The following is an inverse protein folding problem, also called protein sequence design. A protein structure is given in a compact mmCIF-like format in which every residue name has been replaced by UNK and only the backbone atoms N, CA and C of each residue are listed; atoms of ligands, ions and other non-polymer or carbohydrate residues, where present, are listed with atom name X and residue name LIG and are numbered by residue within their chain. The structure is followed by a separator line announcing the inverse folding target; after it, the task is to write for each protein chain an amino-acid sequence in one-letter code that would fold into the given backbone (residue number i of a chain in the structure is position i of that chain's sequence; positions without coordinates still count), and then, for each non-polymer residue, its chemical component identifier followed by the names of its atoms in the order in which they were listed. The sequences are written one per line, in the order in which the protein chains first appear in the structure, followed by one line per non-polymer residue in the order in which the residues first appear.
data_IF_654798540008
#
_entry.id   IF_654798540008
#
_cell.length_a   1.000
_cell.length_b   1.000
_cell.length_c   1.000
_cell.angle_alpha   90.00
_cell.angle_beta   90.00
_cell.angle_gamma   90.00
#
_symmetry.space_group_name_H-M   'P 1'
#
loop_
_entity.id
_entity.type
_entity.pdbx_description
1 polymer ?
#
# COMPACT_ATOMS: atom_id res chain seq x y z
N UNK A 1 90.92 54.10 -73.49
CA UNK A 1 89.89 54.56 -73.25
C UNK A 1 88.45 54.22 -74.00
N UNK A 2 87.87 54.31 -74.85
CA UNK A 2 86.62 53.94 -74.86
C UNK A 2 86.36 52.56 -75.00
N UNK A 3 87.16 51.28 -75.11
CA UNK A 3 86.91 49.49 -74.88
C UNK A 3 87.54 49.50 -73.81
N UNK A 4 87.47 50.17 -72.76
CA UNK A 4 87.74 50.46 -71.36
C UNK A 4 86.20 51.11 -70.69
N UNK A 5 85.82 52.14 -70.99
CA UNK A 5 84.67 52.46 -70.76
C UNK A 5 83.40 51.90 -71.08
N UNK A 6 83.73 50.89 -71.83
CA UNK A 6 82.76 49.53 -72.74
C UNK A 6 82.84 48.46 -71.78
N UNK A 7 84.11 48.13 -71.08
CA UNK A 7 83.94 46.99 -70.36
C UNK A 7 83.89 47.29 -68.92
N UNK A 8 83.79 48.37 -69.02
CA UNK A 8 83.60 49.22 -66.99
C UNK A 8 81.37 49.00 -67.40
N UNK A 9 81.04 49.33 -68.28
CA UNK A 9 80.27 49.86 -68.54
C UNK A 9 79.22 48.20 -68.67
N UNK A 10 79.74 47.18 -69.10
CA UNK A 10 79.46 45.67 -69.56
C UNK A 10 79.35 45.10 -67.71
N UNK A 11 80.43 45.60 -67.20
CA UNK A 11 80.80 44.84 -65.72
C UNK A 11 79.35 45.23 -64.64
N UNK A 12 79.39 46.65 -65.08
CA UNK A 12 78.33 47.17 -63.72
C UNK A 12 77.01 46.80 -64.34
N UNK A 13 76.59 46.94 -65.72
CA UNK A 13 75.35 46.22 -66.02
C UNK A 13 74.82 44.37 -65.33
N UNK A 14 75.82 43.62 -65.72
CA UNK A 14 76.28 42.65 -65.68
C UNK A 14 75.80 42.29 -63.73
N UNK A 15 76.82 42.96 -62.99
CA UNK A 15 75.51 43.20 -61.42
C UNK A 15 74.77 43.78 -61.30
N UNK A 16 74.10 44.86 -61.92
CA UNK A 16 73.10 45.05 -61.74
C UNK A 16 71.82 44.15 -61.80
N UNK A 17 72.33 43.25 -62.77
CA UNK A 17 71.30 42.13 -63.52
C UNK A 17 71.19 40.76 -61.99
N UNK A 18 72.82 40.49 -61.14
CA UNK A 18 72.83 39.33 -60.77
C UNK A 18 71.99 40.38 -59.19
N UNK A 19 71.93 41.99 -58.89
CA UNK A 19 70.71 41.70 -58.05
C UNK A 19 69.54 41.82 -58.14
N UNK A 20 69.41 41.94 -59.27
CA UNK A 20 67.57 41.94 -59.44
C UNK A 20 67.62 40.68 -59.70
N UNK A 21 68.60 39.78 -60.16
CA UNK A 21 67.66 37.96 -60.23
C UNK A 21 67.78 37.72 -58.38
N UNK A 22 68.98 38.36 -57.51
CA UNK A 22 68.75 37.78 -56.38
C UNK A 22 67.47 38.11 -55.88
N UNK A 23 67.49 39.98 -55.57
CA UNK A 23 66.24 40.70 -55.81
C UNK A 23 64.83 39.55 -55.64
N UNK A 24 64.64 39.16 -57.15
CA UNK A 24 63.23 38.63 -57.51
C UNK A 24 63.65 36.90 -56.46
N UNK A 25 64.65 36.70 -56.20
CA UNK A 25 64.35 35.00 -55.85
C UNK A 25 64.34 35.26 -54.12
N UNK A 26 64.72 36.37 -53.51
CA UNK A 26 64.34 36.74 -52.21
C UNK A 26 62.97 37.49 -52.13
N UNK A 27 62.19 37.87 -52.82
CA UNK A 27 61.04 38.29 -53.09
C UNK A 27 59.97 37.16 -52.98
N UNK A 28 60.21 35.92 -53.83
CA UNK A 28 59.96 34.56 -54.17
C UNK A 28 59.60 33.92 -53.07
N UNK A 29 61.31 33.65 -52.22
CA UNK A 29 61.25 32.82 -51.54
C UNK A 29 60.51 33.60 -49.70
N UNK A 30 60.36 35.10 -49.59
CA UNK A 30 59.45 35.35 -48.97
C UNK A 30 58.02 35.46 -48.81
N UNK A 31 57.32 35.33 -50.16
CA UNK A 31 56.38 35.31 -50.49
C UNK A 31 56.00 33.26 -50.28
N UNK A 32 56.78 32.49 -50.37
CA UNK A 32 56.46 31.38 -50.36
C UNK A 32 56.36 31.19 -48.29
N UNK A 33 57.24 31.68 -47.92
CA UNK A 33 57.49 31.37 -46.19
C UNK A 33 56.23 32.43 -45.84
N UNK A 34 55.42 33.06 -46.61
CA UNK A 34 54.34 34.15 -46.23
C UNK A 34 53.29 32.73 -46.32
N UNK A 35 52.92 32.35 -47.57
CA UNK A 35 51.79 31.42 -48.07
C UNK A 35 52.37 30.38 -46.93
N UNK A 36 53.06 30.01 -46.59
CA UNK A 36 53.15 28.28 -45.68
C UNK A 36 52.88 29.23 -44.23
N UNK A 37 53.59 30.22 -44.02
CA UNK A 37 52.35 30.48 -42.30
C UNK A 37 51.44 30.93 -42.55
N UNK A 38 50.56 31.24 -43.66
CA UNK A 38 48.95 31.94 -43.70
C UNK A 38 48.53 29.97 -43.63
N UNK A 39 48.91 29.47 -44.27
CA UNK A 39 48.01 28.19 -44.41
C UNK A 39 48.50 27.12 -43.23
N UNK A 40 49.90 27.53 -42.40
CA UNK A 40 49.70 27.10 -40.92
C UNK A 40 48.73 27.61 -40.34
N UNK A 41 48.59 29.03 -40.19
CA UNK A 41 47.76 29.63 -39.36
C UNK A 41 45.81 29.48 -39.56
N UNK A 42 45.75 28.88 -40.84
CA UNK A 42 44.22 28.82 -41.25
C UNK A 42 44.33 27.11 -40.32
N UNK A 43 45.07 26.34 -40.68
CA UNK A 43 45.07 24.57 -39.99
C UNK A 43 44.76 24.97 -38.73
N UNK A 44 45.38 25.86 -37.99
CA UNK A 44 45.93 25.87 -36.56
C UNK A 44 44.13 26.80 -36.09
N UNK A 45 43.24 27.51 -36.81
CA UNK A 45 41.96 28.25 -36.90
C UNK A 45 41.05 27.29 -36.90
N UNK A 46 41.39 26.49 -37.85
CA UNK A 46 40.26 25.45 -38.48
C UNK A 46 40.33 24.15 -36.79
N UNK A 47 41.55 23.84 -36.51
CA UNK A 47 41.78 23.01 -35.34
C UNK A 47 40.71 23.77 -34.10
N UNK A 48 40.82 24.98 -33.71
CA UNK A 48 40.95 25.69 -32.57
C UNK A 48 39.03 25.90 -32.65
N UNK A 49 38.49 26.20 -33.43
CA UNK A 49 37.30 26.20 -34.01
C UNK A 49 36.57 25.11 -33.36
N UNK A 50 36.82 23.71 -34.07
CA UNK A 50 36.71 22.42 -33.84
C UNK A 50 36.86 21.98 -32.26
N UNK A 51 37.67 22.66 -32.10
CA UNK A 51 37.76 22.51 -29.94
C UNK A 51 36.52 23.22 -29.70
N UNK A 52 36.66 24.53 -29.77
CA UNK A 52 35.66 25.25 -29.14
C UNK A 52 34.12 24.94 -29.70
N UNK A 53 33.79 24.09 -30.97
CA UNK A 53 32.77 23.66 -30.95
C UNK A 53 32.33 22.05 -29.95
N UNK A 54 33.30 21.43 -30.03
CA UNK A 54 33.39 20.80 -29.25
C UNK A 54 33.47 20.88 -27.01
N UNK A 55 33.98 21.87 -27.22
CA UNK A 55 33.87 22.38 -25.45
C UNK A 55 32.58 22.39 -24.76
N UNK A 56 31.10 22.84 -26.22
CA UNK A 56 29.96 22.32 -24.84
C UNK A 56 29.74 21.36 -24.89
N UNK A 57 29.90 20.49 -25.90
CA UNK A 57 29.75 18.75 -25.33
C UNK A 57 29.80 18.23 -24.22
N UNK A 58 31.11 18.45 -24.35
CA UNK A 58 32.19 18.12 -22.81
C UNK A 58 31.30 18.66 -21.34
N UNK A 59 30.45 19.50 -21.33
CA UNK A 59 29.58 20.47 -20.43
C UNK A 59 29.08 19.94 -20.10
N UNK A 60 28.05 19.69 -21.51
CA UNK A 60 26.89 18.94 -21.33
C UNK A 60 27.36 17.23 -20.51
N UNK A 61 28.17 16.43 -21.10
CA UNK A 61 28.24 15.37 -20.60
C UNK A 61 29.06 15.17 -19.20
N UNK A 62 29.27 16.43 -18.60
CA UNK A 62 29.30 16.27 -17.39
C UNK A 62 28.85 16.98 -16.25
N UNK A 63 27.39 17.70 -16.86
CA UNK A 63 25.88 18.29 -16.30
C UNK A 63 25.19 16.95 -16.05
N UNK A 64 25.19 16.07 -16.97
CA UNK A 64 24.72 14.85 -16.95
C UNK A 64 25.12 13.83 -16.06
N UNK A 65 26.45 13.88 -15.92
CA UNK A 65 26.98 12.50 -14.96
C UNK A 65 26.31 13.33 -13.95
N UNK A 66 26.46 14.41 -13.31
CA UNK A 66 26.33 15.31 -12.33
C UNK A 66 24.84 14.89 -11.68
N UNK A 67 24.24 15.09 -12.72
CA UNK A 67 22.45 15.04 -12.76
C UNK A 67 22.45 13.63 -12.05
N UNK A 68 22.88 12.37 -13.21
CA UNK A 68 22.51 10.98 -12.96
C UNK A 68 22.79 10.74 -11.35
N UNK A 69 24.18 10.74 -10.77
CA UNK A 69 24.44 11.06 -9.75
C UNK A 69 24.02 11.39 -8.89
N UNK A 70 22.90 12.40 -8.66
CA UNK A 70 22.38 12.81 -7.67
C UNK A 70 20.95 12.44 -7.77
N UNK A 71 20.18 12.16 -9.09
CA UNK A 71 18.97 11.19 -9.38
C UNK A 71 19.29 9.66 -8.64
N UNK A 72 20.42 8.92 -8.55
CA UNK A 72 20.62 7.73 -7.94
C UNK A 72 20.62 7.97 -6.60
N UNK A 73 21.72 9.26 -5.93
CA UNK A 73 21.79 8.82 -4.82
C UNK A 73 20.21 9.62 -4.17
N UNK A 74 19.30 10.26 -4.79
CA UNK A 74 17.73 10.79 -4.64
C UNK A 74 16.79 9.40 -4.38
N UNK A 75 17.28 8.43 -5.57
CA UNK A 75 16.50 7.36 -5.66
C UNK A 75 16.67 6.20 -4.87
N UNK A 76 18.34 6.17 -3.85
CA UNK A 76 18.70 4.63 -2.93
C UNK A 76 18.19 5.55 -1.45
N UNK A 77 18.15 6.85 -1.38
CA UNK A 77 17.26 7.61 -0.26
C UNK A 77 15.76 6.54 0.10
N UNK A 78 14.79 7.26 -1.46
CA UNK A 78 13.68 7.28 -1.49
C UNK A 78 13.55 5.46 -1.31
N UNK A 79 14.13 4.54 -1.78
CA UNK A 79 14.58 3.26 -1.49
C UNK A 79 14.43 2.88 0.15
N UNK A 80 15.60 3.50 0.71
CA UNK A 80 15.62 3.32 2.06
C UNK A 80 14.29 3.66 3.02
N UNK A 81 13.84 4.67 2.69
CA UNK A 81 12.69 5.24 3.08
C UNK A 81 11.16 4.46 3.04
N UNK A 82 11.37 3.91 1.64
CA UNK A 82 10.41 2.66 1.48
C UNK A 82 10.34 1.61 2.37
N UNK A 83 12.12 0.80 2.21
CA UNK A 83 12.31 -0.14 2.92
C UNK A 83 11.78 -0.44 4.72
N UNK A 84 11.92 1.05 5.09
CA UNK A 84 11.86 1.43 6.30
C UNK A 84 10.15 1.29 6.93
N UNK A 85 9.71 2.03 5.84
CA UNK A 85 8.12 1.87 6.13
C UNK A 85 7.84 0.26 5.78
N UNK A 86 7.74 0.05 4.71
CA UNK A 86 7.50 -1.46 4.74
C UNK A 86 8.00 -2.37 6.24
N UNK A 87 9.09 -2.11 7.22
CA UNK A 87 9.39 -3.03 7.84
C UNK A 87 8.07 -2.59 8.68
N UNK A 88 8.06 -1.13 9.18
CA UNK A 88 7.40 -0.67 9.76
C UNK A 88 5.85 -1.23 9.78
N UNK A 89 5.56 -1.10 8.40
CA UNK A 89 3.92 -2.08 8.37
C UNK A 89 4.42 -3.25 8.98
N UNK A 90 5.12 -4.13 8.60
CA UNK A 90 5.09 -5.42 9.26
C UNK A 90 5.12 -5.75 10.25
N UNK A 91 5.87 -5.20 11.20
CA UNK A 91 5.81 -4.75 12.92
C UNK A 91 4.38 -4.71 13.06
N UNK A 92 3.61 -3.54 12.38
CA UNK A 92 2.44 -3.04 12.94
C UNK A 92 1.35 -4.12 12.74
N UNK A 93 1.42 -5.05 11.41
CA UNK A 93 0.52 -6.06 11.12
C UNK A 93 1.08 -7.23 12.47
N UNK A 94 2.02 -7.54 12.25
CA UNK A 94 2.56 -8.94 13.62
C UNK A 94 1.86 -7.78 14.82
N UNK A 95 2.14 -6.96 15.32
CA UNK A 95 1.16 -6.43 16.16
C UNK A 95 -0.05 -6.49 16.20
N UNK A 96 -1.12 -6.07 15.08
CA UNK A 96 -2.31 -6.59 15.14
C UNK A 96 -2.67 -7.67 15.01
N UNK A 97 -2.33 -8.59 14.24
CA UNK A 97 -2.28 -10.14 14.65
C UNK A 97 -2.39 -10.34 15.91
N UNK A 98 -1.30 -10.21 16.28
CA UNK A 98 -1.43 -10.50 18.24
C UNK A 98 -2.84 -9.80 19.30
N UNK A 99 -2.96 -8.74 18.86
CA UNK A 99 -4.07 -8.26 19.41
C UNK A 99 -5.59 -8.95 19.22
N UNK A 100 -5.37 -9.24 17.39
CA UNK A 100 -6.87 -9.71 17.14
C UNK A 100 -6.72 -11.17 17.92
N UNK A 101 -5.74 -12.19 18.31
CA UNK A 101 -5.71 -13.21 18.49
C UNK A 101 -5.98 -12.96 20.29
N UNK A 102 -5.86 -12.29 20.70
CA UNK A 102 -5.71 -11.93 22.15
C UNK A 102 -7.37 -11.32 22.14
N UNK A 103 -7.90 -10.93 21.30
CA UNK A 103 -9.48 -10.26 20.97
C UNK A 103 -9.98 -11.45 20.65
N UNK A 104 -9.85 -12.72 19.75
CA UNK A 104 -10.61 -13.87 19.36
C UNK A 104 -10.07 -14.83 20.89
N UNK A 105 -9.33 -14.73 21.09
CA UNK A 105 -8.97 -15.74 22.89
C UNK A 105 -9.73 -14.85 23.88
N UNK A 106 -10.27 -14.00 23.83
CA UNK A 106 -10.81 -13.24 25.23
C UNK A 106 -12.62 -13.69 24.65
N UNK A 107 -13.14 -13.72 23.26
CA UNK A 107 -14.02 -14.36 22.96
C UNK A 107 -14.48 -15.54 22.88
N UNK A 108 -13.64 -16.18 22.63
CA UNK A 108 -13.61 -17.68 23.01
C UNK A 108 -13.86 -18.53 24.29
N UNK A 109 -13.02 -17.77 25.62
CA UNK A 109 -13.80 -18.03 26.68
C UNK A 109 -14.85 -17.84 27.31
N UNK A 110 -15.17 -19.16 27.68
CA UNK A 110 -16.39 -19.45 28.25
C UNK A 110 -16.74 -18.43 29.41
N UNK A 111 -15.83 -17.95 30.21
CA UNK A 111 -16.22 -17.05 31.38
C UNK A 111 -16.94 -15.69 31.27
N UNK A 112 -16.63 -15.12 30.07
CA UNK A 112 -16.84 -13.74 29.66
C UNK A 112 -18.34 -14.28 28.62
N UNK A 113 -18.24 -14.94 27.50
CA UNK A 113 -19.48 -15.94 26.63
C UNK A 113 -20.91 -15.67 27.92
N UNK A 114 -20.78 -16.11 29.36
CA UNK A 114 -22.21 -16.21 29.74
C UNK A 114 -22.56 -14.31 30.23
N UNK A 115 -21.71 -13.33 30.19
CA UNK A 115 -21.83 -12.29 30.99
C UNK A 115 -22.83 -11.58 29.17
N UNK A 116 -21.89 -11.74 28.27
CA UNK A 116 -22.20 -10.75 26.86
C UNK A 116 -23.62 -11.66 26.60
N UNK A 117 -24.08 -13.02 26.84
CA UNK A 117 -25.13 -13.56 26.03
C UNK A 117 -26.08 -12.93 26.91
N UNK A 118 -26.43 -13.05 28.31
CA UNK A 118 -27.40 -12.55 28.95
C UNK A 118 -27.67 -10.75 28.73
N UNK A 119 -25.98 -10.44 28.64
CA UNK A 119 -26.49 -8.85 28.03
C UNK A 119 -27.00 -8.57 26.72
N UNK A 120 -27.10 -9.14 25.80
CA UNK A 120 -27.12 -9.08 24.27
C UNK A 120 -28.60 -9.26 24.05
N UNK A 121 -29.08 -10.63 24.80
CA UNK A 121 -30.79 -11.18 25.11
C UNK A 121 -31.62 -10.46 25.96
N UNK A 122 -30.89 -9.82 26.82
CA UNK A 122 -31.66 -8.51 27.91
C UNK A 122 -31.75 -7.36 27.10
N UNK A 123 -30.40 -6.91 26.04
CA UNK A 123 -30.72 -5.80 24.67
C UNK A 123 -31.36 -5.93 23.78
N UNK A 124 -31.76 -7.24 23.33
CA UNK A 124 -32.59 -7.81 22.22
C UNK A 124 -34.13 -7.79 22.44
N UNK A 125 -34.34 -8.06 23.92
CA UNK A 125 -35.56 -8.06 24.56
C UNK A 125 -36.14 -6.90 24.83
N UNK A 126 -35.35 -5.72 24.53
CA UNK A 126 -35.87 -4.41 25.03
C UNK A 126 -36.05 -3.82 22.83
N UNK A 127 -37.86 -4.02 23.23
CA UNK A 127 -38.45 -3.25 21.43
C UNK A 127 -37.52 -2.44 20.84
N UNK A 128 -37.23 -2.81 20.20
CA UNK A 128 -37.03 -1.60 18.86
C UNK A 128 -38.78 -1.40 18.76
N UNK A 129 -38.75 -0.38 19.66
CA UNK A 129 -40.56 -0.18 19.87
C UNK A 129 -41.20 0.90 18.98
N UNK A 130 -41.00 0.56 17.81
CA UNK A 130 -41.47 0.99 16.23
C UNK A 130 -42.18 0.19 15.30
N UNK A 131 -42.17 -1.02 15.34
CA UNK A 131 -42.67 -2.06 14.35
C UNK A 131 -43.81 -3.29 15.17
N UNK A 132 -44.18 -3.06 16.28
CA UNK A 132 -45.10 -4.02 16.86
C UNK A 132 -46.54 -3.37 17.75
N UNK A 133 -46.75 -2.47 17.55
CA UNK A 133 -47.88 -1.76 17.95
C UNK A 133 -49.25 -2.40 17.71
N UNK A 134 -49.13 -3.84 18.28
CA UNK A 134 -50.19 -4.35 18.53
C UNK A 134 -50.86 -5.39 19.45
N UNK A 135 -49.84 -5.43 20.08
CA UNK A 135 -50.08 -6.51 21.15
C UNK A 135 -49.73 -5.76 22.76
N UNK A 136 -50.55 -4.76 23.54
CA UNK A 136 -50.48 -4.43 24.62
C UNK A 136 -50.36 -5.05 26.08
N UNK A 137 -49.22 -5.37 26.61
CA UNK A 137 -49.38 -5.62 27.63
C UNK A 137 -47.79 -5.40 28.65
N UNK A 138 -47.58 -4.95 29.55
CA UNK A 138 -46.30 -4.27 30.21
C UNK A 138 -45.79 -6.20 30.55
N UNK A 139 -44.33 -6.00 29.94
CA UNK A 139 -43.65 -7.05 30.41
C UNK A 139 -42.34 -6.80 31.19
N UNK A 140 -42.84 -7.13 32.79
CA UNK A 140 -42.17 -6.86 33.52
C UNK A 140 -41.26 -8.09 33.65
N UNK A 141 -39.92 -7.78 33.78
CA UNK A 141 -38.57 -8.44 33.99
C UNK A 141 -38.48 -8.80 35.41
N UNK A 142 -38.25 -9.41 35.99
CA UNK A 142 -38.10 -10.04 37.22
C UNK A 142 -36.19 -10.88 37.18
N UNK A 143 -35.30 -10.54 38.04
CA UNK A 143 -34.25 -11.58 37.63
C UNK A 143 -34.12 -11.82 39.36
N UNK A 144 -34.19 -12.99 39.63
CA UNK A 144 -34.00 -14.01 41.03
C UNK A 144 -33.09 -15.28 40.89
N UNK A 145 -32.17 -15.01 41.76
CA UNK A 145 -31.78 -16.47 41.26
C UNK A 145 -31.73 -17.80 42.13
N UNK A 146 -31.68 -19.35 41.08
CA UNK A 146 -31.66 -20.47 41.73
C UNK A 146 -31.71 -21.37 40.80
N UNK A 147 -31.35 -22.50 40.76
CA UNK A 147 -31.35 -24.00 39.30
C UNK A 147 -32.35 -24.28 39.03
N UNK A 148 -32.86 -23.74 37.59
CA UNK A 148 -34.27 -24.07 37.01
C UNK A 148 -34.50 -22.89 36.18
N UNK A 149 -33.92 -21.92 35.95
CA UNK A 149 -34.20 -20.58 35.37
C UNK A 149 -34.32 -20.27 33.90
N UNK A 150 -35.15 -20.32 33.49
CA UNK A 150 -35.33 -20.22 32.00
C UNK A 150 -34.64 -18.47 31.39
N UNK A 151 -33.89 -18.74 30.47
CA UNK A 151 -33.45 -17.19 29.59
C UNK A 151 -34.20 -16.19 29.38
N UNK A 152 -35.93 -16.57 29.42
CA UNK A 152 -36.39 -15.48 28.95
C UNK A 152 -38.02 -16.03 29.32
N UNK A 153 -38.93 -15.10 29.73
CA UNK A 153 -40.19 -15.87 29.84
C UNK A 153 -41.18 -15.01 29.17
N UNK A 154 -41.80 -15.84 27.69
CA UNK A 154 -43.30 -14.56 27.57
C UNK A 154 -44.34 -14.71 27.95
N UNK A 155 -45.27 -14.20 28.24
CA UNK A 155 -46.76 -14.07 28.71
C UNK A 155 -47.36 -14.25 27.55
N UNK A 156 -48.18 -14.72 27.65
CA UNK A 156 -49.36 -14.77 26.42
C UNK A 156 -50.85 -14.02 27.15
N UNK A 157 -51.22 -13.67 26.23
CA UNK A 157 -52.96 -13.28 26.81
C UNK A 157 -53.77 -14.53 27.33
N UNK A 158 -54.30 -14.28 28.42
CA UNK A 158 -54.63 -15.96 29.02
C UNK A 158 -54.26 -16.44 29.79
N UNK A 159 -53.43 -15.86 30.45
CA UNK A 159 -52.64 -16.64 31.53
C UNK A 159 -51.65 -17.55 31.85
N UNK A 160 -51.45 -18.28 30.19
CA UNK A 160 -50.25 -19.05 29.54
C UNK A 160 -49.42 -18.07 29.32
N UNK A 161 -47.53 -19.07 30.56
CA UNK A 161 -46.60 -18.80 30.46
C UNK A 161 -45.59 -19.58 29.33
N UNK A 162 -44.80 -19.40 28.80
CA UNK A 162 -43.79 -19.88 28.08
C UNK A 162 -42.49 -19.73 28.56
N UNK A 163 -41.70 -20.55 29.02
CA UNK A 163 -40.16 -20.48 28.99
C UNK A 163 -39.33 -21.03 28.22
N UNK A 164 -38.65 -20.31 28.04
CA UNK A 164 -37.54 -20.15 26.99
C UNK A 164 -36.34 -20.36 27.00
N UNK A 165 -35.52 -21.11 27.21
CA UNK A 165 -33.90 -21.26 27.15
C UNK A 165 -33.53 -21.53 25.82
N UNK A 166 -32.30 -20.62 25.88
CA UNK A 166 -31.66 -20.22 24.35
C UNK A 166 -30.36 -20.72 24.57
N UNK A 167 -30.05 -22.19 24.63
CA UNK A 167 -28.68 -22.69 24.63
C UNK A 167 -27.92 -22.52 23.18
N UNK A 168 -27.65 -21.40 22.13
CA UNK A 168 -27.12 -21.44 20.92
C UNK A 168 -25.65 -21.98 21.32
N UNK A 169 -25.10 -23.08 20.35
CA UNK A 169 -23.99 -23.39 20.67
C UNK A 169 -23.08 -22.78 19.88
N UNK A 170 -22.25 -21.32 20.13
CA UNK A 170 -22.06 -20.39 19.29
C UNK A 170 -20.57 -20.74 18.38
N UNK A 171 -20.10 -22.57 19.02
CA UNK A 171 -18.61 -22.96 18.13
C UNK A 171 -19.42 -23.40 17.04
N UNK A 172 -20.50 -24.05 17.08
CA UNK A 172 -21.13 -24.41 15.90
C UNK A 172 -21.83 -23.64 14.97
N UNK A 173 -21.87 -22.10 15.34
CA UNK A 173 -22.15 -21.17 14.48
C UNK A 173 -20.99 -20.53 13.83
N UNK A 174 -19.75 -19.94 14.78
CA UNK A 174 -18.53 -20.11 14.41
C UNK A 174 -17.93 -20.64 13.02
N UNK A 175 -18.05 -21.94 13.18
CA UNK A 175 -17.48 -23.05 12.77
C UNK A 175 -18.70 -23.28 11.23
N UNK A 176 -20.13 -22.78 11.32
CA UNK A 176 -20.43 -22.91 9.85
C UNK A 176 -20.18 -21.00 9.25
N UNK A 177 -20.53 -19.91 9.92
CA UNK A 177 -19.51 -18.84 9.24
C UNK A 177 -18.59 -18.74 9.19
N UNK A 178 -17.68 -19.58 9.32
CA UNK A 178 -16.21 -19.53 8.92
C UNK A 178 -15.91 -19.85 7.78
N UNK A 179 -16.63 -21.23 6.83
CA UNK A 179 -16.99 -21.80 5.49
C UNK A 179 -17.41 -20.54 4.39
N UNK A 180 -16.17 -20.21 3.56
CA UNK A 180 -16.32 -19.35 2.60
C UNK A 180 -17.32 -19.79 1.40
N UNK A 181 -17.96 -18.59 0.85
CA UNK A 181 -18.90 -18.93 -0.27
C UNK A 181 -18.41 -19.65 -1.39
N UNK A 182 -17.36 -20.10 -1.67
CA UNK A 182 -16.77 -20.97 -2.81
C UNK A 182 -16.24 -21.91 -2.59
N UNK A 183 -16.46 -22.40 -1.29
CA UNK A 183 -16.29 -24.06 -0.61
C UNK A 183 -16.75 -25.13 -1.47
N UNK A 184 -16.15 -25.98 -1.80
CA UNK A 184 -16.70 -27.28 -2.52
C UNK A 184 -17.65 -28.17 -1.87
N UNK A 185 -18.21 -29.00 -2.88
CA UNK A 185 -19.22 -29.80 -2.41
C UNK A 185 -19.41 -30.58 -1.04
N UNK A 186 -17.88 -31.41 -0.10
CA UNK A 186 -18.18 -31.72 0.85
C UNK A 186 -17.62 -30.87 2.31
N UNK A 187 -17.14 -29.79 1.84
CA UNK A 187 -17.05 -28.76 3.07
C UNK A 187 -18.74 -27.86 3.20
N UNK A 188 -19.09 -27.48 1.85
CA UNK A 188 -20.45 -27.46 1.84
C UNK A 188 -21.43 -28.60 2.80
N UNK A 189 -20.94 -29.50 2.80
CA UNK A 189 -21.96 -30.66 3.37
C UNK A 189 -21.77 -30.59 4.40
N UNK A 190 -20.38 -30.65 5.21
CA UNK A 190 -20.08 -30.22 6.74
C UNK A 190 -20.69 -29.26 7.00
N UNK A 191 -21.01 -27.55 6.94
CA UNK A 191 -21.76 -26.86 6.92
C UNK A 191 -22.89 -27.23 7.18
N UNK A 192 -23.89 -27.58 6.42
CA UNK A 192 -24.72 -28.33 6.46
C UNK A 192 -25.23 -29.43 7.78
N UNK A 193 -24.46 -29.90 7.88
CA UNK A 193 -24.50 -31.11 9.21
C UNK A 193 -23.90 -30.49 10.58
N UNK A 194 -22.97 -29.44 10.41
CA UNK A 194 -22.86 -28.52 11.41
C UNK A 194 -24.40 -27.37 11.57
N UNK A 195 -24.65 -27.13 10.51
CA UNK A 195 -25.98 -26.03 10.99
C UNK A 195 -27.35 -26.88 11.81
N UNK A 196 -27.20 -28.13 10.99
CA UNK A 196 -28.67 -28.72 11.67
C UNK A 196 -28.13 -29.58 13.06
N UNK A 197 -26.70 -29.65 12.98
CA UNK A 197 -26.06 -30.09 14.88
C UNK A 197 -26.97 -28.60 15.77
N UNK A 198 -26.10 -27.32 15.46
CA UNK A 198 -27.24 -26.67 16.31
C UNK A 198 -28.20 -26.33 16.40
N UNK A 199 -29.56 -26.71 15.07
CA UNK A 199 -30.95 -26.48 15.33
C UNK A 199 -31.26 -27.59 16.14
N UNK A 200 -31.02 -28.77 16.29
CA UNK A 200 -31.18 -29.85 17.09
C UNK A 200 -31.12 -29.48 18.40
N UNK A 201 -29.86 -29.50 18.87
CA UNK A 201 -29.53 -29.29 20.10
C UNK A 201 -29.94 -27.82 20.76
N UNK A 202 -30.68 -26.78 20.05
CA UNK A 202 -31.60 -25.71 20.54
C UNK A 202 -32.76 -26.49 20.79
N UNK A 203 -33.26 -27.43 20.05
CA UNK A 203 -34.89 -28.09 20.08
C UNK A 203 -35.08 -28.71 21.05
N UNK A 204 -34.22 -29.47 21.49
CA UNK A 204 -33.86 -30.79 22.18
C UNK A 204 -34.03 -30.02 24.04
N UNK A 205 -33.60 -28.61 24.14
CA UNK A 205 -33.67 -27.93 25.65
C UNK A 205 -35.27 -27.26 25.99
N UNK A 206 -35.88 -26.96 24.76
CA UNK A 206 -37.29 -26.47 24.88
C UNK A 206 -38.02 -27.36 25.09
N UNK A 207 -38.36 -28.43 25.67
CA UNK A 207 -38.97 -29.36 26.70
C UNK A 207 -40.26 -29.00 27.23
N UNK A 208 -41.35 -28.45 26.71
CA UNK A 208 -42.55 -28.01 27.73
C UNK A 208 -42.49 -28.61 28.70
N UNK A 209 -42.85 -27.92 29.77
CA UNK A 209 -43.37 -28.08 30.95
C UNK A 209 -44.63 -27.42 31.44
N UNK A 210 -45.76 -28.13 30.40
CA UNK A 210 -47.11 -27.12 31.04
C UNK A 210 -47.52 -28.16 32.50
N UNK A 211 -47.29 -26.57 33.28
CA UNK A 211 -48.01 -27.03 34.76
C UNK A 211 -49.29 -26.05 35.16
N UNK A 212 -50.17 -26.57 34.10
CA UNK A 212 -51.72 -26.33 35.20
C UNK A 212 -52.31 -26.12 36.09
N UNK A 213 -52.56 -25.07 37.13
CA UNK A 213 -52.75 -25.16 38.44
C UNK A 213 -54.12 -25.92 38.31
N UNK A 214 -54.17 -26.72 39.34
CA UNK A 214 -55.38 -27.28 39.90
C UNK A 214 -55.45 -26.73 41.44
N UNK A 215 -56.47 -26.43 41.93
CA UNK A 215 -56.71 -25.83 42.76
C UNK A 215 -57.59 -25.21 43.40
N UNK A 216 -59.13 -25.40 42.82
CA UNK A 216 -59.77 -25.27 44.30
C UNK A 216 -60.22 -24.37 45.58
N UNK A 217 -61.20 -23.72 45.55
CA UNK A 217 -61.76 -22.84 46.50
C UNK A 217 -62.53 -23.41 47.83
N UNK A 218 -61.66 -22.83 48.25
CA UNK A 218 -62.72 -22.71 50.06
C UNK A 218 -62.91 -21.48 50.65
N UNK A 219 -63.97 -21.24 51.17
CA UNK A 219 -65.00 -20.43 51.85
C UNK A 219 -64.61 -20.83 53.15
N UNK A 220 -64.15 -19.90 54.07
CA UNK A 220 -65.02 -18.90 54.86
C UNK A 220 -64.73 -18.30 55.90
N UNK A 221 -64.07 -16.62 56.10
CA UNK A 221 -64.32 -16.04 56.76
C UNK A 221 -64.70 -16.07 58.82
N UNK A 222 -64.28 -15.65 59.59
CA UNK A 222 -62.75 -15.30 60.09
C UNK A 222 -62.15 -15.94 61.47
#
# INVERSE_FOLDING_TARGET
MRAEEAAVRAEILADFARMEATAEQLQAQVTELRRERDQRAERDRAENSVLQALAPVRQSLHDMQAKVAELEAQRQQQHGELSQQLRAAAQSEEHLRQTADSLAAALSNNAMRGVWERRSCAASSRPRAARARRLRGPVEHHVRRRRGRPDMVIRLPGGKSIAVDSKVPFNSYLEASAIPATANGEERRGGWRCSRRTSRRCAITSRLSATSPTGTDSMRAP
#
